data_IF_523167731736
#
_entry.id   IF_523167731736
#
_cell.length_a   1.000
_cell.length_b   1.000
_cell.length_c   1.000
_cell.angle_alpha   90.00
_cell.angle_beta   90.00
_cell.angle_gamma   90.00
#
_symmetry.space_group_name_H-M   'P 1'
#
loop_
_entity.id
_entity.type
_entity.pdbx_description
1 polymer ?
#
# COMPACT_ATOMS: atom_id res chain seq x y z
N UNK A 1 11.84 -26.91 7.01
CA UNK A 1 11.11 -25.84 8.14
C UNK A 1 10.92 -24.32 7.06
N UNK A 2 10.19 -23.80 6.91
CA UNK A 2 9.57 -22.73 6.53
C UNK A 2 10.63 -21.42 6.80
N UNK A 3 11.37 -20.86 5.79
CA UNK A 3 12.47 -19.99 6.78
C UNK A 3 11.94 -18.35 7.15
N UNK A 4 11.17 -18.64 8.02
CA UNK A 4 10.41 -17.50 8.70
C UNK A 4 10.85 -15.84 8.45
N UNK A 5 12.34 -15.85 7.80
CA UNK A 5 12.98 -14.35 8.23
C UNK A 5 14.20 -14.44 7.05
N UNK A 6 14.29 -13.14 6.82
CA UNK A 6 16.05 -13.39 5.74
C UNK A 6 17.10 -12.48 6.72
N UNK A 7 18.08 -12.95 6.46
CA UNK A 7 19.26 -11.70 6.86
C UNK A 7 19.53 -11.26 6.05
N UNK A 8 19.63 -9.98 6.34
CA UNK A 8 20.17 -8.64 5.65
C UNK A 8 21.23 -7.67 5.86
N UNK A 9 21.87 -7.78 5.53
CA UNK A 9 23.46 -7.03 5.76
C UNK A 9 23.03 -5.64 5.80
N UNK A 10 23.58 -4.06 6.53
CA UNK A 10 23.28 -3.39 6.60
C UNK A 10 24.33 -2.50 5.98
N UNK A 11 25.17 -3.14 5.26
CA UNK A 11 26.64 -2.82 4.65
C UNK A 11 26.01 -2.92 3.13
N UNK A 12 25.41 -4.00 2.70
CA UNK A 12 24.58 -3.82 1.33
C UNK A 12 22.91 -3.65 1.08
N UNK A 13 23.09 -2.04 1.20
CA UNK A 13 21.85 -1.61 0.82
C UNK A 13 21.48 -1.87 0.12
N UNK A 14 21.84 -2.58 -1.37
CA UNK A 14 21.10 -2.58 -2.56
C UNK A 14 20.56 -4.32 -2.29
N UNK A 15 20.87 -4.51 -1.73
CA UNK A 15 20.72 -6.01 -1.43
C UNK A 15 19.09 -6.12 -0.49
N UNK A 16 18.56 -4.81 0.04
CA UNK A 16 17.16 -5.02 -0.16
C UNK A 16 16.28 -5.58 -0.73
N UNK A 17 16.39 -4.79 -2.12
CA UNK A 17 15.61 -5.05 -3.48
C UNK A 17 15.49 -6.45 -3.36
N UNK A 18 15.90 -7.53 -2.82
CA UNK A 18 16.05 -9.22 -3.22
C UNK A 18 14.66 -9.47 -2.06
N UNK A 19 14.31 -8.57 -0.72
CA UNK A 19 13.42 -8.71 -0.35
C UNK A 19 11.96 -8.70 -0.69
N UNK A 20 12.14 -7.74 -1.99
CA UNK A 20 10.82 -7.79 -2.66
C UNK A 20 10.58 -8.42 -3.42
N UNK A 21 8.88 -9.02 -3.13
CA UNK A 21 9.25 -10.54 -4.36
C UNK A 21 7.75 -10.78 -4.88
N UNK A 22 7.52 -10.29 -6.23
CA UNK A 22 5.96 -10.42 -6.53
C UNK A 22 5.53 -11.31 -6.51
N UNK A 23 5.32 -12.55 -6.22
CA UNK A 23 4.85 -13.59 -5.59
C UNK A 23 4.12 -13.76 -4.20
N UNK A 24 4.61 -12.62 -3.33
CA UNK A 24 4.00 -12.13 -2.16
C UNK A 24 2.54 -12.08 -2.59
N UNK A 25 2.19 -11.05 -3.99
CA UNK A 25 0.96 -10.82 -4.61
C UNK A 25 0.07 -11.81 -4.55
N UNK A 26 0.72 -13.19 -5.75
CA UNK A 26 -0.16 -14.29 -5.99
C UNK A 26 -0.42 -15.01 -4.53
N UNK A 27 -0.15 -15.34 -3.93
CA UNK A 27 0.02 -15.79 -2.82
C UNK A 27 -0.82 -15.15 -1.27
N UNK A 28 -0.92 -14.15 -1.02
CA UNK A 28 -1.06 -13.63 0.07
C UNK A 28 -2.24 -12.74 0.08
N UNK A 29 -2.79 -12.00 -0.93
CA UNK A 29 -3.55 -11.02 -1.27
C UNK A 29 -5.06 -11.29 -2.26
N UNK A 30 -6.00 -11.81 -1.79
CA UNK A 30 -7.32 -11.18 -3.57
C UNK A 30 -7.51 -10.29 -2.70
N UNK A 31 -7.09 -8.87 -3.78
CA UNK A 31 -7.42 -7.97 -3.42
C UNK A 31 -9.34 -7.70 -3.97
N UNK A 32 -10.08 -7.13 -3.16
CA UNK A 32 -11.51 -6.50 -3.71
C UNK A 32 -11.83 -6.02 -5.20
N UNK A 33 -10.47 -6.07 -6.02
CA UNK A 33 -10.34 -5.19 -7.00
C UNK A 33 -9.72 -5.97 -8.43
N UNK A 34 -10.11 -5.94 -9.62
CA UNK A 34 -9.69 -6.56 -10.51
C UNK A 34 -8.33 -5.06 -10.36
N UNK A 35 -7.32 -5.43 -10.90
CA UNK A 35 -5.94 -5.29 -10.80
C UNK A 35 -6.05 -3.97 -12.30
N UNK A 36 -6.48 -4.94 -13.45
CA UNK A 36 -6.69 -4.68 -15.00
C UNK A 36 -7.35 -3.05 -15.01
N UNK A 37 -8.62 -3.41 -14.34
CA UNK A 37 -9.31 -2.07 -13.91
C UNK A 37 -8.57 -0.99 -13.59
N UNK A 38 -7.70 -0.82 -12.39
CA UNK A 38 -7.61 0.07 -11.80
C UNK A 38 -5.50 0.31 -11.96
N UNK A 39 -5.50 0.25 -12.84
CA UNK A 39 -3.91 0.99 -13.32
C UNK A 39 -3.98 2.27 -14.16
N UNK A 40 -4.48 1.75 -14.84
CA UNK A 40 -4.14 2.49 -16.58
C UNK A 40 -3.88 4.31 -16.24
N UNK A 41 -4.61 5.01 -15.68
CA UNK A 41 -4.39 6.30 -15.23
C UNK A 41 -4.07 6.34 -13.67
N UNK A 42 -2.96 7.87 -13.56
CA UNK A 42 -2.32 7.57 -12.44
C UNK A 42 -3.68 7.86 -10.84
N UNK A 43 -4.95 8.58 -11.44
CA UNK A 43 -6.09 8.16 -10.32
C UNK A 43 -6.60 6.63 -10.10
N UNK A 44 -6.25 6.21 -11.35
CA UNK A 44 -6.39 4.75 -11.11
C UNK A 44 -5.43 3.67 -9.96
N UNK A 45 -4.09 4.69 -10.48
CA UNK A 45 -3.05 3.72 -9.43
C UNK A 45 -3.07 4.19 -8.05
N UNK A 46 -3.76 5.27 -8.02
CA UNK A 46 -3.97 6.14 -6.54
C UNK A 46 -5.06 4.76 -5.93
N UNK A 47 -6.17 4.83 -6.26
CA UNK A 47 -7.17 3.79 -6.18
C UNK A 47 -6.72 1.99 -5.42
N UNK A 48 -6.09 1.95 -6.38
CA UNK A 48 -5.38 0.53 -6.21
C UNK A 48 -4.24 0.68 -4.73
N UNK A 49 -3.09 1.80 -5.12
CA UNK A 49 -2.11 2.13 -3.77
C UNK A 49 -3.00 1.76 -2.72
N UNK A 50 -3.85 2.99 -2.53
CA UNK A 50 -5.18 2.63 -1.39
C UNK A 50 -5.81 1.36 -1.13
N UNK A 51 -6.47 0.42 -2.16
CA UNK A 51 -7.17 -0.51 -2.25
C UNK A 51 -5.97 -1.73 -1.20
N UNK A 52 -4.68 -1.74 -1.54
CA UNK A 52 -3.84 -2.33 -1.32
C UNK A 52 -3.57 -2.12 0.45
N UNK A 53 -3.56 -0.97 0.58
CA UNK A 53 -3.06 -0.04 2.08
C UNK A 53 -4.10 -0.93 2.60
N UNK A 54 -5.53 -0.47 2.55
CA UNK A 54 -6.56 -0.76 3.19
C UNK A 54 -6.90 -2.47 3.60
N UNK A 55 -6.42 -3.03 2.96
CA UNK A 55 -6.80 -4.35 2.69
C UNK A 55 -5.72 -4.94 3.84
N UNK A 56 -4.35 -4.33 3.90
CA UNK A 56 -3.28 -4.52 5.15
C UNK A 56 -3.89 -4.52 5.99
N UNK A 57 -4.33 -3.24 6.15
CA UNK A 57 -4.47 -2.74 7.58
C UNK A 57 -5.92 -3.43 8.28
N UNK A 58 -6.98 -4.00 7.33
CA UNK A 58 -7.89 -5.05 7.83
C UNK A 58 -7.17 -6.27 8.48
N UNK A 59 -6.26 -6.90 7.93
CA UNK A 59 -5.35 -8.16 8.48
C UNK A 59 -4.78 -8.03 9.67
N UNK A 60 -5.40 -6.89 10.21
CA UNK A 60 -4.62 -6.56 11.79
C UNK A 60 -3.19 -6.67 12.23
N UNK A 61 -2.25 -6.19 11.45
CA UNK A 61 -1.22 -6.77 11.66
C UNK A 61 -0.43 -5.73 12.76
N UNK A 62 0.52 -5.99 13.80
CA UNK A 62 1.04 -5.41 14.85
C UNK A 62 2.37 -5.75 14.73
N UNK A 63 2.78 -3.30 15.00
CA UNK A 63 4.30 -3.00 14.92
C UNK A 63 4.70 -4.19 16.09
N UNK A 64 5.61 -4.51 15.28
CA UNK A 64 7.08 -4.86 16.46
C UNK A 64 8.11 -4.45 16.34
N UNK A 65 9.15 -4.30 17.36
CA UNK A 65 10.30 -4.30 17.25
C UNK A 65 11.34 -5.38 16.58
N UNK A 66 12.30 -4.61 16.18
CA UNK A 66 13.37 -5.38 15.42
C UNK A 66 14.06 -6.36 16.60
N UNK A 67 13.88 -7.84 16.19
CA UNK A 67 14.44 -9.05 16.95
C UNK A 67 16.11 -8.24 17.17
N UNK A 68 16.03 -8.94 18.34
CA UNK A 68 17.45 -8.77 18.73
C UNK A 68 18.47 -9.11 18.35
N UNK A 69 19.08 -8.61 17.51
CA UNK A 69 20.55 -8.98 17.25
C UNK A 69 22.31 -8.30 17.99
N UNK A 70 23.28 -9.66 18.12
CA UNK A 70 24.50 -9.19 18.99
C UNK A 70 24.99 -8.44 17.71
N UNK A 71 24.92 -8.78 16.37
CA UNK A 71 25.89 -7.87 15.04
C UNK A 71 25.23 -6.82 14.95
N UNK A 72 25.16 -5.70 15.02
CA UNK A 72 24.67 -4.33 14.75
C UNK A 72 24.42 -4.09 13.48
N UNK A 73 25.51 -4.54 12.19
CA UNK A 73 25.57 -4.47 11.14
C UNK A 73 24.62 -5.35 10.37
N UNK A 74 23.85 -5.78 10.91
CA UNK A 74 22.52 -6.94 10.09
C UNK A 74 21.65 -6.81 10.90
N UNK A 75 20.33 -7.07 10.02
CA UNK A 75 18.55 -7.13 10.55
C UNK A 75 18.12 -8.48 9.94
N UNK A 76 17.30 -8.87 10.60
CA UNK A 76 16.14 -10.36 10.94
C UNK A 76 14.75 -9.33 9.84
N UNK A 77 14.95 -9.88 8.76
CA UNK A 77 13.89 -9.39 7.64
C UNK A 77 12.70 -10.57 7.81
N UNK A 78 11.48 -9.96 8.27
CA UNK A 78 10.42 -10.96 8.21
C UNK A 78 9.73 -11.33 6.65
N UNK A 79 9.70 -12.65 6.37
CA UNK A 79 8.79 -12.99 5.56
C UNK A 79 7.65 -12.58 5.04
N UNK A 80 7.03 -11.94 4.00
CA UNK A 80 5.58 -11.66 4.16
C UNK A 80 4.71 -12.66 4.58
N UNK A 81 5.34 -14.33 4.40
CA UNK A 81 4.01 -15.14 5.20
C UNK A 81 4.24 -15.14 6.18
N UNK A 82 5.64 -14.30 7.08
CA UNK A 82 5.30 -14.28 8.51
C UNK A 82 5.04 -13.07 8.98
N UNK A 83 4.91 -12.17 8.88
CA UNK A 83 4.06 -10.65 8.80
C UNK A 83 2.69 -10.96 8.56
N UNK A 84 2.23 -12.16 7.64
CA UNK A 84 0.71 -12.23 7.72
C UNK A 84 0.08 -13.68 8.59
N UNK A 85 0.73 -14.36 9.00
CA UNK A 85 0.56 -15.41 9.34
C UNK A 85 0.39 -14.86 11.14
N UNK A 86 0.05 -15.58 11.66
CA UNK A 86 -0.22 -15.76 13.43
C UNK A 86 1.32 -15.47 14.00
N UNK A 87 1.50 -14.51 15.23
CA UNK A 87 1.39 -13.95 15.45
C UNK A 87 0.35 -12.55 14.40
N UNK A 88 1.12 -11.95 13.47
CA UNK A 88 0.70 -10.93 12.74
C UNK A 88 1.72 -9.69 12.48
N UNK A 89 2.61 -9.79 12.57
CA UNK A 89 3.49 -8.84 12.69
C UNK A 89 4.65 -8.00 12.37
N UNK A 90 5.29 -7.09 12.27
CA UNK A 90 6.82 -6.33 11.46
C UNK A 90 6.70 -5.40 12.06
N UNK A 91 8.48 -5.29 11.45
CA UNK A 91 8.93 -3.61 11.93
C UNK A 91 8.69 -2.75 10.71
N UNK A 92 9.25 -1.48 10.92
CA UNK A 92 8.55 -0.58 9.73
C UNK A 92 9.32 -1.08 8.41
N UNK A 93 10.74 -1.63 8.04
CA UNK A 93 11.02 -2.17 7.16
C UNK A 93 10.53 -3.48 6.69
N UNK A 94 9.79 -4.26 7.29
CA UNK A 94 9.25 -5.77 7.45
C UNK A 94 8.18 -5.14 6.71
N UNK A 95 7.16 -3.92 7.23
CA UNK A 95 5.74 -3.76 6.59
C UNK A 95 6.03 -2.70 5.25
N UNK A 96 7.01 -1.91 4.93
CA UNK A 96 7.63 -1.27 3.52
C UNK A 96 7.70 -2.58 2.59
N UNK A 97 9.03 -3.49 2.91
CA UNK A 97 9.41 -4.43 1.88
C UNK A 97 7.93 -5.15 1.10
N UNK A 98 6.99 -5.41 2.64
CA UNK A 98 5.69 -6.01 1.81
C UNK A 98 4.68 -5.02 1.20
N UNK A 99 4.77 -4.13 1.68
CA UNK A 99 3.87 -2.90 0.82
C UNK A 99 4.24 -3.27 -0.34
N UNK A 100 5.65 -2.58 -0.39
CA UNK A 100 6.39 -2.87 -2.31
C UNK A 100 6.21 -4.22 -2.94
N UNK A 101 6.47 -5.33 -2.06
CA UNK A 101 5.86 -6.54 -2.72
C UNK A 101 4.67 -6.57 -3.62
N UNK A 102 3.49 -6.44 -2.88
CA UNK A 102 2.21 -6.44 -3.10
C UNK A 102 1.76 -5.11 -4.57
N UNK A 103 2.94 -4.04 -4.36
CA UNK A 103 2.86 -3.06 -5.31
C UNK A 103 3.34 -3.63 -6.71
N UNK A 104 4.11 -4.12 -6.22
CA UNK A 104 5.25 -4.88 -7.53
C UNK A 104 4.71 -5.93 -8.12
N UNK A 105 3.95 -6.77 -7.41
CA UNK A 105 3.11 -8.03 -7.81
C UNK A 105 1.89 -7.56 -8.55
N UNK A 106 1.46 -6.27 -8.48
CA UNK A 106 0.17 -5.50 -8.83
C UNK A 106 0.51 -4.59 -10.21
N UNK A 107 2.08 -4.68 -10.84
CA UNK A 107 2.60 -3.71 -11.91
C UNK A 107 2.41 -2.22 -11.53
N UNK A 108 2.42 -2.11 -10.22
CA UNK A 108 2.61 -0.88 -9.27
C UNK A 108 4.56 -0.82 -10.03
N UNK A 109 4.89 0.51 -9.80
CA UNK A 109 6.65 1.03 -9.69
C UNK A 109 6.77 1.24 -8.30
N UNK A 110 6.82 0.86 -7.23
CA UNK A 110 7.54 1.12 -5.95
C UNK A 110 9.15 1.76 -5.71
N UNK A 111 9.15 2.58 -4.82
CA UNK A 111 10.64 2.76 -4.07
C UNK A 111 10.67 1.84 -2.73
N UNK A 112 11.58 1.12 -2.10
CA UNK A 112 11.99 1.48 -0.60
C UNK A 112 12.81 2.42 0.01
N UNK A 113 12.39 3.35 0.66
CA UNK A 113 12.75 4.43 0.87
C UNK A 113 13.32 4.13 2.74
N UNK A 114 14.71 4.29 2.63
CA UNK A 114 15.39 4.27 4.42
C UNK A 114 16.33 5.34 4.78
N UNK A 115 15.45 6.02 5.99
CA UNK A 115 15.67 7.28 6.92
C UNK A 115 16.54 6.80 7.56
N UNK A 116 17.00 7.61 8.71
CA UNK A 116 17.69 7.32 9.75
C UNK A 116 16.23 6.80 10.44
N UNK A 117 16.36 5.02 11.41
CA UNK A 117 15.79 4.54 11.98
C UNK A 117 14.74 4.21 11.57
N UNK A 118 14.32 4.30 10.30
CA UNK A 118 12.94 4.04 9.81
C UNK A 118 13.00 3.67 8.22
N UNK A 119 11.55 3.01 7.91
CA UNK A 119 11.46 2.64 6.46
C UNK A 119 10.11 3.23 6.11
N UNK A 120 10.17 3.66 5.07
CA UNK A 120 8.69 3.97 4.57
C UNK A 120 8.96 3.69 2.28
N UNK A 121 7.96 3.47 2.22
CA UNK A 121 7.65 3.05 0.63
C UNK A 121 7.07 4.48 -0.13
N UNK A 122 7.81 4.64 -1.70
CA UNK A 122 7.24 5.45 -2.63
C UNK A 122 6.19 4.67 -3.48
N UNK A 123 5.53 4.90 -4.60
CA UNK A 123 4.87 4.59 -5.29
C UNK A 123 4.68 5.72 -6.45
N UNK A 124 4.90 5.34 -7.77
CA UNK A 124 4.67 5.94 -8.91
C UNK A 124 3.07 5.89 -9.26
N UNK A 125 2.58 7.77 -9.54
CA UNK A 125 1.78 7.21 -10.08
C UNK A 125 1.73 7.67 -11.54
N UNK A 126 2.84 7.86 -12.32
CA UNK A 126 2.63 8.09 -13.87
C UNK A 126 3.13 6.95 -14.50
N UNK A 127 3.65 6.19 -13.98
CA UNK A 127 3.75 4.90 -14.33
C UNK A 127 4.03 3.32 -14.05
N UNK A 128 3.36 2.16 -14.93
CA UNK A 128 3.60 1.04 -14.43
C UNK A 128 4.57 0.48 -15.16
N UNK A 129 4.85 -0.87 -14.72
CA UNK A 129 5.16 -1.82 -15.01
C UNK A 129 5.37 -2.79 -16.63
N UNK A 130 4.13 -2.56 -16.89
CA UNK A 130 3.78 -3.57 -18.07
C UNK A 130 3.61 -2.66 -18.90
N UNK A 131 4.09 -3.37 -20.26
CA UNK A 131 4.39 -2.98 -21.48
C UNK A 131 5.14 -1.73 -21.78
N UNK A 132 5.40 -1.01 -22.87
CA UNK A 132 6.72 0.00 -23.31
C UNK A 132 6.59 1.07 -22.26
N UNK A 133 5.91 1.27 -21.31
CA UNK A 133 6.04 2.12 -20.20
C UNK A 133 6.85 2.11 -19.39
N UNK A 134 7.07 0.79 -19.10
CA UNK A 134 8.78 0.58 -18.63
C UNK A 134 9.52 1.46 -19.30
N UNK A 135 9.90 1.57 -20.45
CA UNK A 135 11.07 1.92 -21.12
C UNK A 135 10.57 3.42 -21.21
N UNK A 136 9.08 4.06 -21.67
CA UNK A 136 9.07 5.67 -21.72
C UNK A 136 9.65 5.87 -20.37
N UNK A 137 9.76 5.24 -18.67
CA UNK A 137 10.12 5.73 -18.24
C UNK A 137 11.77 5.82 -17.73
N UNK A 138 12.25 5.39 -18.73
CA UNK A 138 14.09 5.28 -18.65
C UNK A 138 13.94 6.61 -19.17
N UNK A 139 13.06 7.18 -19.86
CA UNK A 139 13.41 8.84 -21.12
C UNK A 139 13.01 9.84 -19.68
N UNK A 140 12.16 9.43 -18.41
CA UNK A 140 11.59 10.59 -18.10
C UNK A 140 12.14 10.74 -16.35
N UNK A 141 11.30 11.04 -15.17
CA UNK A 141 11.80 11.01 -14.38
C UNK A 141 12.06 10.03 -13.38
N UNK A 142 12.04 8.90 -13.66
CA UNK A 142 12.32 7.50 -13.79
C UNK A 142 13.97 6.98 -13.82
N UNK A 143 14.35 7.89 -14.49
CA UNK A 143 15.60 7.95 -15.04
C UNK A 143 16.65 8.54 -14.14
N UNK A 144 16.35 8.75 -12.98
CA UNK A 144 16.54 9.57 -11.69
C UNK A 144 17.47 8.18 -10.62
N UNK A 145 16.45 7.09 -11.02
CA UNK A 145 16.70 5.83 -10.62
C UNK A 145 17.60 4.65 -11.32
N UNK A 146 17.63 5.28 -12.52
CA UNK A 146 18.43 3.73 -13.59
C UNK A 146 19.79 3.82 -13.35
N UNK A 147 20.57 4.69 -13.09
CA UNK A 147 22.02 4.48 -12.55
C UNK A 147 21.95 3.38 -11.86
N UNK A 148 23.03 2.45 -11.89
CA UNK A 148 23.78 1.34 -11.00
C UNK A 148 24.36 2.09 -9.66
N UNK A 149 24.37 2.84 -9.08
CA UNK A 149 24.56 3.80 -7.82
C UNK A 149 22.65 3.68 -6.85
N UNK A 150 23.06 3.71 -5.65
CA UNK A 150 22.05 3.89 -4.95
C UNK A 150 21.72 5.54 -5.01
N UNK A 151 20.42 5.64 -4.88
CA UNK A 151 19.59 6.65 -4.73
C UNK A 151 20.01 6.98 -3.37
N UNK A 152 21.40 8.12 -3.00
CA UNK A 152 21.71 8.65 -1.63
C UNK A 152 22.15 10.07 -1.73
N UNK A 153 21.94 10.52 -0.84
CA UNK A 153 21.90 11.79 -0.50
C UNK A 153 21.41 12.71 -0.47
N UNK A 154 21.44 14.08 -0.15
CA UNK A 154 20.26 15.00 0.07
C UNK A 154 20.09 16.07 -1.26
N UNK A 155 20.88 15.83 -2.35
CA UNK A 155 20.50 16.29 -3.66
C UNK A 155 19.42 15.44 -4.20
N UNK A 156 19.69 14.27 -4.33
CA UNK A 156 18.55 13.04 -4.39
C UNK A 156 17.33 13.02 -3.51
N UNK A 157 17.37 13.29 -1.97
CA UNK A 157 16.12 13.44 -1.32
C UNK A 157 15.72 14.46 -1.83
N UNK A 158 16.22 16.18 -2.54
CA UNK A 158 15.04 16.92 -2.66
C UNK A 158 14.65 16.57 -4.31
N UNK A 159 14.93 15.87 -5.06
CA UNK A 159 14.61 15.73 -6.31
C UNK A 159 13.55 14.59 -5.63
N UNK A 160 13.67 13.49 -4.82
CA UNK A 160 12.36 12.51 -4.79
C UNK A 160 11.73 13.31 -3.81
N UNK A 161 12.01 14.47 -3.35
CA UNK A 161 10.60 15.20 -2.39
C UNK A 161 9.82 16.01 -3.31
N UNK A 162 10.47 16.94 -4.71
CA UNK A 162 9.77 17.52 -5.65
C UNK A 162 8.93 16.22 -6.67
N UNK A 163 9.57 15.04 -6.46
CA UNK A 163 8.62 14.85 -7.44
C UNK A 163 7.00 13.89 -6.74
N UNK A 164 7.25 13.72 -5.23
CA UNK A 164 6.57 13.85 -4.32
C UNK A 164 5.70 14.97 -4.45
N UNK A 165 6.11 16.34 -4.03
CA UNK A 165 5.31 17.35 -4.25
C UNK A 165 4.17 17.72 -5.72
N UNK A 166 4.77 17.19 -6.76
CA UNK A 166 4.55 17.53 -8.20
C UNK A 166 3.32 16.38 -8.17
N UNK A 167 2.74 15.24 -6.94
CA UNK A 167 2.50 13.99 -7.55
C UNK A 167 2.18 13.15 -8.27
N UNK A 168 3.52 12.75 -8.60
CA UNK A 168 4.36 11.76 -9.68
C UNK A 168 4.12 11.04 -9.01
N UNK A 169 4.70 10.83 -7.48
CA UNK A 169 4.84 9.97 -6.70
C UNK A 169 4.07 9.95 -5.60
N UNK A 170 3.25 8.73 -4.53
CA UNK A 170 3.24 8.81 -3.31
C UNK A 170 3.92 8.12 -2.19
N UNK A 171 4.44 9.21 -0.95
CA UNK A 171 5.29 8.60 0.30
C UNK A 171 4.20 7.67 0.58
N UNK A 172 4.23 6.77 1.56
CA UNK A 172 3.24 5.62 2.27
C UNK A 172 4.14 5.14 3.66
N UNK A 173 3.68 6.11 4.51
CA UNK A 173 3.59 5.56 6.04
C UNK A 173 3.78 4.13 6.02
N UNK A 174 4.18 3.25 6.17
CA UNK A 174 3.59 1.74 5.84
C UNK A 174 4.27 1.18 7.19
N UNK A 175 4.32 1.72 8.63
CA UNK A 175 4.07 1.76 9.99
C UNK A 175 2.35 1.88 10.38
N UNK A 176 1.99 2.46 9.29
CA UNK A 176 0.16 3.45 9.64
C UNK A 176 -0.35 1.89 9.57
N UNK A 177 -0.03 1.05 8.58
CA UNK A 177 -1.67 0.10 8.31
C UNK A 177 -1.00 -1.35 9.66
N UNK A 178 0.06 -1.01 11.04
CA UNK A 178 0.32 -1.68 11.75
C UNK A 178 -0.76 -1.30 12.95
N UNK A 179 -1.04 -1.68 13.80
CA UNK A 179 -1.96 -1.30 15.33
C UNK A 179 -0.59 -1.61 15.84
N UNK A 180 -0.46 -0.31 16.74
CA UNK A 180 0.32 0.10 17.66
C UNK A 180 -0.19 0.95 18.94
N UNK A 181 -0.44 0.78 20.01
CA UNK A 181 -0.78 1.85 21.29
C UNK A 181 -0.13 2.52 21.83
N UNK A 182 1.36 1.56 21.72
CA UNK A 182 2.76 2.49 21.97
C UNK A 182 3.27 3.17 21.42
N UNK A 183 3.30 3.13 19.98
CA UNK A 183 3.84 4.26 18.90
C UNK A 183 3.77 5.60 19.18
N UNK A 184 2.42 5.72 19.27
CA UNK A 184 1.13 7.21 19.60
C UNK A 184 1.99 7.75 20.69
N UNK A 185 2.94 7.14 21.45
CA UNK A 185 3.23 7.75 22.79
C UNK A 185 4.82 8.56 22.02
N UNK A 186 5.19 8.42 20.60
CA UNK A 186 6.74 9.00 20.19
C UNK A 186 6.35 10.22 19.62
N UNK A 187 7.21 10.96 19.62
CA UNK A 187 7.20 12.56 19.19
C UNK A 187 7.25 12.24 17.22
N UNK A 188 7.48 11.45 16.60
CA UNK A 188 7.93 10.76 15.51
C UNK A 188 6.54 10.92 14.55
N UNK A 189 6.80 11.59 13.42
CA UNK A 189 5.26 11.59 12.40
C UNK A 189 4.51 10.05 12.12
N UNK A 190 4.99 9.14 12.02
CA UNK A 190 4.35 8.00 12.40
C UNK A 190 3.29 7.59 13.79
N UNK A 191 3.73 8.06 14.66
CA UNK A 191 3.18 8.37 16.41
C UNK A 191 2.35 9.21 16.24
N UNK A 192 2.01 9.99 15.33
CA UNK A 192 1.15 11.51 15.50
C UNK A 192 -0.97 10.78 14.78
N UNK A 193 -2.04 11.16 15.58
CA UNK A 193 -2.99 10.94 15.00
C UNK A 193 -3.04 9.87 14.65
N UNK A 194 -3.19 8.83 15.34
CA UNK A 194 -3.62 7.47 15.03
C UNK A 194 -4.75 7.57 15.58
N UNK A 195 -5.88 5.96 14.89
CA UNK A 195 -7.00 6.24 15.42
C UNK A 195 -6.80 5.68 16.78
N UNK A 196 -7.81 4.90 17.07
CA UNK A 196 -8.00 4.60 18.62
C UNK A 196 -7.47 3.11 18.66
N UNK A 197 -7.64 2.48 17.65
CA UNK A 197 -6.44 0.90 17.33
C UNK A 197 -5.24 1.06 17.27
N UNK A 198 -4.32 1.91 17.04
CA UNK A 198 -2.99 2.30 16.64
C UNK A 198 -2.98 2.58 15.44
N UNK A 199 -4.06 2.32 14.49
CA UNK A 199 -3.80 2.50 12.93
C UNK A 199 -3.89 3.94 12.27
N UNK A 200 -3.03 4.23 11.25
CA UNK A 200 -3.14 5.80 10.29
C UNK A 200 -3.92 5.11 8.69
N UNK A 201 -5.26 6.15 9.01
CA UNK A 201 -6.25 5.85 7.66
C UNK A 201 -5.08 6.16 6.26
N UNK A 202 -5.52 6.16 5.58
CA UNK A 202 -4.81 6.04 3.97
C UNK A 202 -4.29 7.02 3.48
N UNK A 203 -4.79 8.39 3.86
CA UNK A 203 -4.70 9.51 3.36
C UNK A 203 -3.82 10.31 4.16
N UNK A 204 -3.87 10.19 5.51
CA UNK A 204 -2.96 10.31 6.75
C UNK A 204 -1.16 9.73 6.62
N UNK A 205 -1.49 9.00 6.12
CA UNK A 205 -0.08 8.04 5.58
C UNK A 205 0.25 8.57 4.63
N UNK A 206 -0.35 9.31 3.84
CA UNK A 206 0.37 9.57 2.75
C UNK A 206 1.15 10.67 3.10
N UNK A 207 0.59 11.84 3.96
CA UNK A 207 1.17 13.06 4.88
C UNK A 207 2.18 12.83 5.85
N UNK A 208 2.24 11.52 5.98
CA UNK A 208 3.13 11.24 7.70
C UNK A 208 4.14 10.53 6.17
N UNK A 209 4.26 10.26 5.21
CA UNK A 209 5.07 9.48 4.54
C UNK A 209 5.90 10.37 3.90
N UNK A 210 5.15 11.69 3.01
CA UNK A 210 5.74 13.12 2.87
C UNK A 210 6.54 13.97 4.02
N UNK A 211 5.94 13.86 5.03
CA UNK A 211 6.30 14.87 6.71
C UNK A 211 8.05 13.72 7.12
N UNK A 212 8.24 12.44 6.91
CA UNK A 212 9.40 11.45 6.81
C UNK A 212 10.57 11.63 6.40
N UNK A 213 10.07 12.47 5.20
CA UNK A 213 11.69 13.10 4.39
C UNK A 213 11.95 14.15 4.24
N UNK A 214 10.80 14.96 5.15
CA UNK A 214 11.29 16.42 5.54
C UNK A 214 11.56 16.96 6.97
N UNK A 215 11.91 14.90 7.68
CA UNK A 215 12.23 15.27 9.00
C UNK A 215 13.64 15.35 9.37
N UNK A 216 14.13 16.51 10.04
CA UNK A 216 16.10 16.85 10.35
C UNK A 216 16.34 15.63 10.86
N UNK A 217 15.88 15.39 11.74
CA UNK A 217 15.77 14.43 13.00
C UNK A 217 16.05 13.08 12.44
N UNK A 218 15.51 12.78 11.65
CA UNK A 218 15.49 11.25 10.29
C UNK A 218 16.57 11.80 9.25
N UNK A 219 17.56 12.31 9.19
CA UNK A 219 18.25 11.79 7.47
C UNK A 219 18.03 11.13 6.63
N UNK A 220 17.94 11.63 5.32
CA UNK A 220 17.67 10.18 4.36
C UNK A 220 18.71 9.55 4.29
N UNK A 221 18.77 7.90 3.95
CA UNK A 221 19.94 7.50 3.85
C UNK A 221 19.96 7.25 2.74
N UNK A 222 18.85 6.57 1.57
CA UNK A 222 18.43 6.10 0.52
C UNK A 222 17.02 5.80 -0.21
N UNK A 223 17.01 5.63 -1.26
CA UNK A 223 16.04 5.32 -2.01
C UNK A 223 16.05 4.09 -2.91
N UNK A 224 15.65 3.23 -2.92
CA UNK A 224 15.92 1.81 -4.27
C UNK A 224 14.91 1.68 -5.15
N UNK A 225 14.54 2.11 -6.16
CA UNK A 225 13.80 1.49 -7.32
C UNK A 225 13.86 0.16 -7.30
N UNK A 226 12.92 -0.83 -7.21
CA UNK A 226 12.92 -2.08 -7.31
C UNK A 226 12.65 -2.31 -8.61
N UNK A 227 12.00 -2.04 -9.63
CA UNK A 227 12.45 -2.22 -11.05
C UNK A 227 13.64 -2.07 -11.52
N UNK A 228 14.30 -0.90 -11.60
CA UNK A 228 15.70 -0.88 -11.71
C UNK A 228 16.44 -1.65 -10.92
N UNK A 229 16.24 -1.87 -9.74
CA UNK A 229 17.06 -3.14 -9.05
C UNK A 229 17.22 -4.49 -9.53
N UNK A 230 16.23 -4.84 -9.86
CA UNK A 230 15.58 -6.30 -10.39
C UNK A 230 16.20 -6.03 -11.31
N UNK A 231 15.77 -5.06 -12.94
CA UNK A 231 15.77 -5.21 -13.97
C UNK A 231 17.04 -5.02 -14.29
N UNK A 232 17.91 -3.31 -14.47
CA UNK A 232 18.64 -3.12 -14.60
C UNK A 232 20.27 -3.81 -13.89
N UNK A 233 19.72 -3.59 -12.62
CA UNK A 233 21.34 -3.60 -11.49
C UNK A 233 21.16 -5.36 -11.30
N UNK A 234 20.12 -6.26 -11.79
CA UNK A 234 20.31 -7.49 -12.00
C UNK A 234 20.45 -8.12 -10.21
N UNK A 235 19.09 -7.47 -9.59
CA UNK A 235 19.27 -8.28 -8.06
C UNK A 235 17.89 -9.06 -7.98
N UNK A 236 18.19 -9.99 -8.29
CA UNK A 236 16.88 -10.68 -8.32
C UNK A 236 16.25 -11.14 -6.78
N UNK A 237 14.94 -11.35 -6.78
CA UNK A 237 14.29 -11.62 -5.12
C UNK A 237 14.78 -12.90 -4.73
N UNK A 238 14.87 -12.89 -3.66
CA UNK A 238 14.77 -14.27 -2.98
C UNK A 238 13.99 -15.19 -3.26
N UNK A 239 14.34 -16.34 -3.13
CA UNK A 239 13.34 -17.49 -3.43
C UNK A 239 12.10 -17.21 -2.10
N UNK A 240 10.82 -17.20 -2.19
CA UNK A 240 9.78 -17.40 -1.36
C UNK A 240 9.72 -18.68 -1.04
N UNK A 241 9.96 -19.19 0.30
CA UNK A 241 9.34 -20.16 0.90
C UNK A 241 7.64 -20.24 0.45
N UNK A 242 7.25 -21.54 0.12
CA UNK A 242 5.80 -21.58 -0.54
C UNK A 242 5.06 -21.93 0.84
N UNK A 243 3.98 -20.65 1.05
CA UNK A 243 2.90 -20.96 2.01
C UNK A 243 2.64 -22.03 2.90
N UNK A 244 2.52 -22.48 4.04
CA UNK A 244 1.59 -23.52 4.75
C UNK A 244 0.73 -23.72 4.28
N UNK A 245 -0.07 -24.69 3.99
CA UNK A 245 -1.54 -24.91 3.82
C UNK A 245 -2.80 -23.94 4.88
N UNK A 246 -2.12 -23.72 6.25
CA UNK A 246 -2.54 -23.86 7.11
C UNK A 246 -2.66 -21.80 7.39
N UNK A 247 -1.33 -21.24 6.55
CA UNK A 247 -1.23 -19.75 6.47
C UNK A 247 -2.08 -19.25 5.10
N UNK A 248 -2.16 -20.11 4.09
CA UNK A 248 -2.84 -19.85 3.08
C UNK A 248 -4.57 -19.83 3.54
N UNK A 249 -5.12 -20.85 4.37
CA UNK A 249 -6.45 -20.93 4.00
C UNK A 249 -6.74 -19.84 5.35
N UNK A 250 -5.77 -19.16 6.65
CA UNK A 250 -6.17 -17.86 7.36
C UNK A 250 -6.19 -16.80 6.78
N UNK A 251 -5.40 -16.25 5.80
CA UNK A 251 -5.37 -15.63 4.65
C UNK A 251 -6.41 -15.51 3.88
N UNK A 252 -7.10 -16.57 3.07
CA UNK A 252 -8.52 -16.75 2.67
C UNK A 252 -9.64 -16.95 3.17
N UNK A 253 -9.58 -17.13 4.91
CA UNK A 253 -10.70 -17.02 5.47
C UNK A 253 -10.71 -15.36 5.75
N UNK A 254 -9.80 -14.91 6.34
CA UNK A 254 -9.88 -13.22 6.57
C UNK A 254 -10.33 -12.28 5.31
N UNK A 255 -9.45 -12.84 3.91
CA UNK A 255 -10.32 -11.87 3.02
C UNK A 255 -11.49 -11.80 2.56
N UNK A 256 -12.12 -13.60 2.92
CA UNK A 256 -13.95 -14.14 2.19
C UNK A 256 -14.59 -13.33 3.61
N UNK A 257 -13.74 -13.06 4.93
CA UNK A 257 -14.85 -12.41 6.07
C UNK A 257 -15.00 -10.47 5.32
N UNK A 258 -13.95 -10.39 5.35
CA UNK A 258 -14.07 -8.29 4.94
C UNK A 258 -14.43 -8.42 3.45
N UNK A 259 -14.18 -8.93 2.64
CA UNK A 259 -14.36 -8.76 1.59
C UNK A 259 -15.89 -9.40 0.57
N UNK A 260 -16.37 -10.79 1.20
CA UNK A 260 -17.20 -11.61 0.68
C UNK A 260 -16.69 -12.86 0.08
N UNK A 261 -17.63 -13.94 -0.31
CA UNK A 261 -17.03 -14.87 -0.93
C UNK A 261 -16.91 -14.55 -2.61
N UNK A 262 -15.84 -14.45 -3.32
CA UNK A 262 -16.08 -14.31 -4.35
C UNK A 262 -16.12 -15.64 -5.36
N UNK A 263 -17.23 -15.31 -5.72
CA UNK A 263 -18.19 -16.65 -6.41
C UNK A 263 -18.18 -15.73 -8.20
N UNK A 264 -17.31 -16.40 -8.90
CA UNK A 264 -17.56 -15.84 -10.48
C UNK A 264 -17.43 -14.29 -10.55
N UNK A 265 -16.89 -13.76 -9.96
CA UNK A 265 -15.83 -12.64 -9.65
C UNK A 265 -17.09 -11.57 -9.56
N UNK A 266 -18.08 -11.93 -8.94
CA UNK A 266 -19.38 -11.46 -7.90
C UNK A 266 -18.78 -11.36 -6.61
N UNK A 267 -18.32 -10.44 -5.68
CA UNK A 267 -19.29 -10.45 -4.27
C UNK A 267 -20.39 -10.75 -3.91
N UNK A 268 -20.44 -12.15 -2.93
CA UNK A 268 -21.48 -12.97 -2.36
C UNK A 268 -21.10 -12.42 -0.91
N UNK A 269 -22.27 -12.10 -0.39
CA UNK A 269 -22.35 -12.21 1.13
C UNK A 269 -21.26 -10.55 1.79
N UNK A 270 -22.24 -9.40 1.87
CA UNK A 270 -21.35 -8.83 3.00
C UNK A 270 -22.99 -8.32 4.02
N UNK A 271 -22.61 -9.20 5.16
CA UNK A 271 -23.45 -9.36 6.09
C UNK A 271 -23.40 -7.44 6.30
N UNK A 272 -24.49 -6.85 6.61
CA UNK A 272 -24.67 -5.07 6.56
C UNK A 272 -24.81 -4.80 8.07
N UNK A 273 -24.58 -5.84 8.68
CA UNK A 273 -24.95 -6.01 10.26
C UNK A 273 -23.98 -4.63 11.04
N UNK A 274 -23.30 -4.01 11.00
CA UNK A 274 -22.21 -3.10 11.45
C UNK A 274 -22.03 -1.84 11.10
N UNK A 275 -23.20 -1.39 10.45
CA UNK A 275 -23.37 0.55 10.36
C UNK A 275 -24.79 0.51 10.59
N UNK A 276 -25.66 0.32 11.91
CA UNK A 276 -26.34 1.30 12.47
C UNK A 276 -26.12 2.61 13.50
N UNK A 277 -26.38 3.56 13.25
CA UNK A 277 -25.93 4.82 14.22
C UNK A 277 -27.15 5.47 13.45
N UNK A 278 -28.29 5.28 13.50
CA UNK A 278 -29.07 6.66 14.23
C UNK A 278 -29.34 7.94 12.76
N UNK A 279 -29.93 7.93 11.99
CA UNK A 279 -30.55 9.65 11.36
C UNK A 279 -31.84 8.95 10.42
N UNK A 280 -32.85 9.29 11.08
CA UNK A 280 -34.08 9.22 11.13
C UNK A 280 -34.81 10.34 10.14
N UNK A 281 -35.26 10.25 8.53
CA UNK A 281 -35.61 11.10 7.45
C UNK A 281 -36.98 10.10 7.22
N UNK A 282 -37.84 10.81 7.51
CA UNK A 282 -39.56 9.87 7.09
C UNK A 282 -39.29 10.49 5.81
N UNK A 283 -39.41 9.93 5.14
CA UNK A 283 -40.30 9.92 3.48
C UNK A 283 -41.99 10.09 3.67
N UNK A 284 -43.00 10.31 3.98
CA UNK A 284 -44.12 10.00 3.29
C UNK A 284 -44.37 10.11 1.94
N UNK A 285 -44.70 9.01 1.35
CA UNK A 285 -45.83 9.03 0.40
C UNK A 285 -47.10 8.03 0.37
N UNK A 286 -47.70 8.95 0.49
CA UNK A 286 -48.80 8.27 -0.21
C UNK A 286 -49.32 8.24 -1.21
N UNK A 287 -49.92 7.62 -2.21
CA UNK A 287 -50.70 8.22 -3.30
C UNK A 287 -51.82 7.94 -3.12
N UNK A 288 -52.57 8.56 -3.89
CA UNK A 288 -54.30 7.94 -4.39
C UNK A 288 -54.57 8.89 -6.00
N UNK A 289 -55.80 8.18 -6.00
CA UNK A 289 -55.75 7.97 -7.67
C UNK A 289 -57.05 8.43 -8.11
N UNK A 290 -57.30 9.02 -9.22
CA UNK A 290 -57.79 9.22 -10.39
C UNK A 290 -58.93 10.61 -9.68
N UNK A 291 -59.94 11.05 -10.91
CA UNK A 291 -60.61 10.72 -12.23
C UNK A 291 -60.84 11.67 -12.75
N UNK A 292 -60.83 12.22 -14.24
CA UNK A 292 -61.94 12.60 -15.00
C UNK A 292 -62.35 14.34 -14.89
N UNK A 293 -62.21 14.85 -16.27
CA UNK A 293 -62.88 16.41 -16.46
C UNK A 293 -62.76 16.89 -17.40
N UNK A 294 -63.43 16.52 -18.52
CA UNK A 294 -63.23 17.96 -19.98
C UNK A 294 -62.69 19.23 -19.93
N UNK A 295 -62.38 19.09 -20.92
CA UNK A 295 -62.27 20.69 -22.13
C UNK A 295 -62.44 21.84 -20.95
N UNK A 296 -61.41 22.87 -21.89
CA UNK A 296 -62.21 24.01 -23.24
C UNK A 296 -60.75 25.00 -22.66
N UNK A 297 -60.82 25.41 -24.52
CA UNK A 297 -59.97 26.55 -24.85
C UNK A 297 -59.08 26.84 -25.03
N UNK A 298 -58.51 26.85 -26.08
CA UNK A 298 -58.11 28.15 -27.58
C UNK A 298 -57.31 29.21 -26.81
N UNK A 299 -56.10 29.56 -27.15
CA UNK A 299 -55.48 30.70 -28.15
C UNK A 299 -53.98 30.30 -28.27
N UNK A 300 -53.82 30.78 -29.67
CA UNK A 300 -52.61 30.82 -30.71
C UNK A 300 -52.16 32.26 -30.35
N UNK A 301 -50.72 32.13 -30.74
CA UNK A 301 -50.10 33.41 -30.70
C UNK A 301 -48.88 33.24 -30.70
N UNK A 302 -48.13 33.42 -32.34
CA UNK A 302 -47.02 33.37 -32.30
C UNK A 302 -46.23 34.52 -32.62
N UNK A 303 -45.06 34.79 -32.31
CA UNK A 303 -44.10 35.31 -32.64
C UNK A 303 -42.73 34.95 -32.44
#
# INVERSE_FOLDING_TARGET
MLQNEWKWSKADEKSLAQFVNEKAFELLLKLPVNRFDLINTPQDRKELIKTIYETLLSLKIHYAHEKYQPEKETQLIRTPSAILSQPGEGTCLDLALLFCSICFGCDLLPLVIVIEGHALAAVSLNYKRQNDEWNKAFEAERNLFNNNELFAGEEKREKLLGLINDGDYIAIECTGFAHSKTLSDLEQPEAKKREKDGSLQFDRAIDVGRQQLSNPKRPFKFAIDIAAAQYLWKIPPLEFPSLSSEATQLITAVAEQKFGTLKDGKVIGIDARGLEGGGNLKSKQDTDTMEGGEMTGIKLGSL
#
